data_IF_938480903694
#
_entry.id   IF_938480903694
#
_cell.length_a   1.000
_cell.length_b   1.000
_cell.length_c   1.000
_cell.angle_alpha   90.00
_cell.angle_beta   90.00
_cell.angle_gamma   90.00
#
_symmetry.space_group_name_H-M   'P 1'
#
loop_
_entity.id
_entity.type
_entity.pdbx_description
1 polymer ?
#
# COMPACT_ATOMS: atom_id res chain seq x y z
N UNK A 1 -6.79 26.12 9.83
CA UNK A 1 -5.61 25.15 10.54
C UNK A 1 -6.09 23.61 10.31
N UNK A 2 -5.69 23.03 9.89
CA UNK A 2 -5.88 21.47 9.35
C UNK A 2 -6.16 20.47 10.54
N UNK A 3 -7.19 20.27 10.60
CA UNK A 3 -8.11 20.10 11.95
C UNK A 3 -7.30 18.42 11.99
N UNK A 4 -5.82 18.02 12.80
CA UNK A 4 -5.60 16.58 12.82
C UNK A 4 -6.78 15.60 13.84
N UNK A 5 -7.17 16.32 14.55
CA UNK A 5 -8.27 15.57 15.78
C UNK A 5 -9.24 14.91 15.05
N UNK A 6 -10.29 15.28 13.64
CA UNK A 6 -10.71 14.93 13.21
C UNK A 6 -10.48 12.74 13.04
N UNK A 7 -11.84 12.36 13.09
CA UNK A 7 -11.58 10.76 12.58
C UNK A 7 -11.43 10.73 11.24
N UNK A 8 -10.97 9.80 10.58
CA UNK A 8 -11.68 9.36 8.93
C UNK A 8 -12.75 9.54 8.64
N UNK A 9 -13.87 9.09 9.21
CA UNK A 9 -15.38 9.23 9.24
C UNK A 9 -15.62 10.42 9.60
N UNK A 10 -15.28 11.41 9.82
CA UNK A 10 -15.96 12.99 10.67
C UNK A 10 -15.13 13.50 8.98
N UNK A 11 -14.06 13.49 8.93
CA UNK A 11 -13.72 14.08 7.49
C UNK A 11 -14.37 13.54 6.34
N UNK A 12 -14.68 12.57 6.06
CA UNK A 12 -15.42 11.25 5.22
C UNK A 12 -17.04 12.22 5.04
N UNK A 13 -17.69 12.23 6.43
CA UNK A 13 -19.09 13.02 6.44
C UNK A 13 -19.03 14.45 5.96
N UNK A 14 -18.12 14.86 6.60
CA UNK A 14 -17.93 17.03 6.02
C UNK A 14 -17.37 16.71 4.66
N UNK A 15 -16.97 15.69 3.85
CA UNK A 15 -16.53 15.73 2.65
C UNK A 15 -17.88 15.40 1.82
N UNK A 16 -18.62 14.92 2.16
CA UNK A 16 -19.86 14.42 1.70
C UNK A 16 -21.04 15.88 1.38
N UNK A 17 -20.98 16.54 2.57
CA UNK A 17 -21.51 17.32 2.41
C UNK A 17 -21.08 19.17 2.01
N UNK A 18 -19.87 18.61 1.16
CA UNK A 18 -19.22 19.62 0.15
C UNK A 18 -18.01 20.09 0.72
N UNK A 19 -17.16 19.93 2.59
CA UNK A 19 -16.73 20.51 2.84
C UNK A 19 -15.10 20.47 2.12
N UNK A 20 -14.59 21.41 1.87
CA UNK A 20 -13.23 21.23 1.00
C UNK A 20 -12.09 21.48 1.92
N UNK A 21 -12.28 21.72 2.97
CA UNK A 21 -11.40 22.02 4.28
C UNK A 21 -11.15 19.98 4.60
N UNK A 22 -11.90 19.39 4.69
CA UNK A 22 -12.15 17.81 4.96
C UNK A 22 -11.73 16.75 4.18
N UNK A 23 -11.79 17.56 2.51
CA UNK A 23 -11.04 17.07 1.49
C UNK A 23 -9.66 17.12 1.36
N UNK A 24 -9.34 18.00 1.27
CA UNK A 24 -7.49 18.32 1.54
C UNK A 24 -7.11 18.17 2.69
N UNK A 25 -7.99 17.81 3.91
CA UNK A 25 -7.35 17.11 4.81
C UNK A 25 -7.10 15.44 4.79
N UNK A 26 -8.33 14.96 4.06
CA UNK A 26 -8.44 13.46 3.78
C UNK A 26 -7.01 13.26 2.74
N UNK A 27 -6.64 14.06 1.75
CA UNK A 27 -6.06 14.20 0.50
C UNK A 27 -4.36 14.05 1.76
N UNK A 28 -4.57 15.16 2.28
CA UNK A 28 -3.14 15.34 2.61
C UNK A 28 -2.76 13.73 3.65
N UNK A 29 -3.38 13.29 4.27
CA UNK A 29 -3.48 12.43 5.65
C UNK A 29 -3.13 10.88 4.62
N UNK A 30 -4.08 10.88 3.53
CA UNK A 30 -3.48 9.37 2.83
C UNK A 30 -2.61 9.51 1.87
N UNK A 31 -2.32 10.43 0.97
CA UNK A 31 -1.22 10.57 -0.02
C UNK A 31 0.04 9.73 0.13
N UNK A 32 0.29 9.81 1.40
CA UNK A 32 1.55 9.46 1.52
C UNK A 32 1.77 7.92 1.69
N UNK A 33 0.63 7.35 2.06
CA UNK A 33 0.58 5.99 2.67
C UNK A 33 -0.08 5.16 1.00
N UNK A 34 -1.53 6.32 0.28
CA UNK A 34 -1.35 6.00 -0.84
C UNK A 34 -0.59 5.96 -2.33
N UNK A 35 0.30 6.81 -1.96
CA UNK A 35 1.96 6.85 -2.55
C UNK A 35 2.55 5.25 -2.39
N UNK A 36 3.19 5.40 -1.72
CA UNK A 36 3.80 4.25 -0.97
C UNK A 36 3.24 3.11 -1.56
N UNK A 37 2.47 2.84 -1.25
CA UNK A 37 1.45 1.41 -1.52
C UNK A 37 1.32 1.07 -3.22
N UNK A 38 0.81 2.46 -3.89
CA UNK A 38 0.80 2.50 -5.25
C UNK A 38 2.04 1.90 -5.95
N UNK A 39 3.26 2.33 -5.81
CA UNK A 39 4.80 2.54 -6.22
C UNK A 39 4.80 1.04 -5.95
N UNK A 40 5.22 0.28 -4.99
CA UNK A 40 5.19 -0.94 -4.64
C UNK A 40 3.93 -2.48 -5.61
N UNK A 41 2.77 -1.44 -6.23
CA UNK A 41 1.84 -2.11 -6.98
C UNK A 41 2.66 -1.93 -8.54
N UNK A 42 2.96 -1.07 -8.71
CA UNK A 42 2.99 -0.61 -10.41
C UNK A 42 4.48 -0.21 -11.05
N UNK A 43 5.64 -0.33 -10.07
CA UNK A 43 6.49 0.60 -9.81
C UNK A 43 7.10 1.46 -11.27
N UNK A 44 5.89 2.72 -11.38
CA UNK A 44 5.94 3.43 -12.64
C UNK A 44 5.57 4.75 -11.40
N UNK A 45 6.14 5.06 -11.10
CA UNK A 45 5.82 6.89 -10.47
C UNK A 45 5.03 8.07 -10.92
N UNK A 46 4.96 7.99 -12.48
CA UNK A 46 3.77 8.91 -12.95
C UNK A 46 2.07 8.21 -13.01
N UNK A 47 2.22 6.99 -13.24
CA UNK A 47 1.39 6.15 -12.89
C UNK A 47 0.65 6.17 -11.68
N UNK A 48 1.39 6.41 -10.81
CA UNK A 48 0.68 6.27 -9.61
C UNK A 48 0.36 7.44 -8.85
N UNK A 49 1.11 8.59 -9.36
CA UNK A 49 0.31 10.36 -9.35
C UNK A 49 -0.77 10.16 -9.84
N UNK A 50 -0.96 9.92 -11.04
CA UNK A 50 -2.14 10.10 -11.87
C UNK A 50 -3.52 9.56 -11.41
N UNK A 51 -3.05 7.88 -10.69
CA UNK A 51 -3.99 6.92 -9.99
C UNK A 51 -4.61 8.48 -9.03
N UNK A 52 -3.84 8.20 -8.11
CA UNK A 52 -3.76 9.13 -6.85
C UNK A 52 -4.91 10.38 -7.07
N UNK A 53 -4.25 11.23 -8.40
CA UNK A 53 -4.87 12.61 -8.46
C UNK A 53 -6.36 11.89 -9.42
N UNK A 54 -6.51 11.28 -10.06
CA UNK A 54 -7.56 11.06 -10.56
C UNK A 54 -9.23 10.34 -9.35
N UNK A 55 -8.10 9.72 -8.71
CA UNK A 55 -9.06 8.72 -7.23
C UNK A 55 -9.50 10.36 -6.31
N UNK A 56 -8.71 11.17 -6.46
CA UNK A 56 -9.71 12.32 -5.43
C UNK A 56 -10.17 13.13 -6.54
N UNK A 57 -10.08 13.80 -7.48
CA UNK A 57 -10.83 13.83 -8.69
C UNK A 57 -12.35 13.75 -8.38
N UNK A 58 -12.54 12.06 -8.34
CA UNK A 58 -13.28 11.48 -8.70
C UNK A 58 -14.25 11.53 -7.43
N UNK A 59 -13.76 11.13 -6.31
CA UNK A 59 -14.22 11.24 -4.84
C UNK A 59 -14.89 13.07 -4.80
N UNK A 60 -13.83 13.77 -4.97
CA UNK A 60 -14.94 15.26 -4.97
C UNK A 60 -15.91 15.17 -6.05
N UNK A 61 -16.04 14.47 -6.98
CA UNK A 61 -16.75 14.90 -8.18
C UNK A 61 -18.56 14.00 -7.59
N UNK A 62 -18.56 13.03 -6.93
CA UNK A 62 -18.72 11.69 -6.64
C UNK A 62 -19.36 11.94 -5.02
N UNK A 63 -18.91 13.06 -4.51
CA UNK A 63 -18.90 13.22 -3.02
C UNK A 63 -20.47 12.59 -2.29
N UNK A 64 -21.25 13.74 -2.67
CA UNK A 64 -22.65 13.47 -2.51
C UNK A 64 -23.10 11.90 -2.63
N UNK A 65 -22.89 11.03 -3.79
CA UNK A 65 -23.35 9.55 -3.92
C UNK A 65 -22.43 8.69 -2.94
N UNK A 66 -21.20 9.26 -3.01
CA UNK A 66 -20.10 8.42 -1.96
C UNK A 66 -21.33 7.89 -1.25
N UNK A 67 -21.63 6.39 -0.92
CA UNK A 67 -21.86 5.73 0.33
C UNK A 67 -21.43 5.82 1.49
N UNK A 68 -21.65 5.79 2.84
CA UNK A 68 -21.02 5.48 4.04
C UNK A 68 -19.90 4.48 3.82
N UNK A 69 -18.81 4.69 3.77
CA UNK A 69 -17.52 3.98 3.61
C UNK A 69 -17.74 2.55 5.01
N UNK A 70 -17.55 1.15 4.74
CA UNK A 70 -17.54 0.73 5.90
C UNK A 70 -16.07 0.62 6.38
N UNK A 71 -15.18 1.63 5.76
CA UNK A 71 -13.78 2.12 6.45
C UNK A 71 -13.54 3.10 5.07
N UNK A 72 -12.88 3.90 5.13
CA UNK A 72 -12.44 5.41 4.43
C UNK A 72 -10.99 4.58 3.99
N UNK A 73 -9.87 4.20 4.75
CA UNK A 73 -8.92 3.83 4.03
C UNK A 73 -8.85 2.43 3.20
N UNK A 74 -9.62 1.68 3.93
CA UNK A 74 -10.36 0.42 2.49
C UNK A 74 -10.84 1.21 1.07
N UNK A 75 -11.73 2.07 1.22
CA UNK A 75 -12.35 2.76 0.08
C UNK A 75 -11.38 3.34 -0.56
N UNK A 76 -10.27 3.86 0.09
CA UNK A 76 -9.16 4.74 -0.79
C UNK A 76 -8.03 3.61 -1.57
N UNK A 77 -7.97 2.57 -0.66
CA UNK A 77 -6.99 1.66 -1.04
C UNK A 77 -7.27 1.23 -2.28
N UNK A 78 -8.70 0.36 -2.27
CA UNK A 78 -9.27 -0.22 -3.11
C UNK A 78 -9.73 0.55 -4.65
N UNK A 79 -10.08 1.78 -4.41
CA UNK A 79 -10.15 2.87 -5.69
C UNK A 79 -8.65 3.08 -6.48
N UNK A 80 -7.82 3.33 -5.36
CA UNK A 80 -6.54 3.08 -6.13
C UNK A 80 -6.34 2.02 -7.09
N UNK A 81 -6.00 0.76 -6.30
CA UNK A 81 -5.74 -0.20 -7.07
C UNK A 81 -6.27 -0.81 -8.24
N UNK A 82 -7.85 -0.29 -8.37
CA UNK A 82 -8.17 -0.17 -9.16
C UNK A 82 -8.05 0.66 -10.34
N UNK A 83 -7.67 1.90 -10.35
CA UNK A 83 -7.01 3.01 -11.20
C UNK A 83 -5.85 2.55 -11.94
N UNK A 84 -5.00 2.16 -10.84
CA UNK A 84 -3.64 1.63 -11.23
C UNK A 84 -3.90 0.52 -12.70
N UNK A 85 -4.85 -0.61 -12.22
CA UNK A 85 -5.09 -1.20 -13.29
C UNK A 85 -5.59 -1.35 -14.48
N UNK A 86 -6.72 -0.43 -14.34
CA UNK A 86 -7.05 0.58 -15.35
C UNK A 86 -5.69 0.51 -16.37
N UNK A 87 -5.13 2.17 -15.49
CA UNK A 87 -4.13 2.91 -16.20
C UNK A 87 -3.22 1.67 -17.04
N UNK A 88 -2.55 0.91 -16.01
CA UNK A 88 -1.59 0.05 -16.22
C UNK A 88 -1.89 -0.82 -17.58
N UNK A 89 -2.92 -1.31 -18.16
CA UNK A 89 -3.49 -1.84 -18.84
C UNK A 89 -3.55 -0.88 -20.33
N UNK A 90 -3.75 0.46 -20.08
CA UNK A 90 -3.60 1.37 -21.12
C UNK A 90 -2.35 1.50 -21.20
N UNK A 91 -1.53 1.53 -20.59
CA UNK A 91 -0.49 1.84 -21.11
C UNK A 91 0.27 0.44 -22.02
N UNK A 92 0.30 -0.57 -21.50
CA UNK A 92 0.57 -1.76 -22.24
C UNK A 92 -0.26 -1.74 -23.71
N UNK A 93 -1.58 -1.11 -24.20
CA UNK A 93 -1.46 -0.68 -25.03
C UNK A 93 -0.95 0.12 -26.47
N UNK A 94 -0.48 0.83 -25.66
CA UNK A 94 0.66 1.65 -26.27
C UNK A 94 2.07 1.57 -25.79
N UNK A 95 2.39 0.86 -26.49
CA UNK A 95 4.01 0.31 -27.08
C UNK A 95 5.35 1.06 -26.16
N UNK A 96 6.50 0.49 -25.58
CA UNK A 96 7.82 0.22 -25.54
C UNK A 96 8.05 1.83 -25.70
N UNK A 97 8.85 2.12 -24.33
CA UNK A 97 10.10 2.61 -24.37
C UNK A 97 10.69 2.02 -22.86
N UNK A 98 11.88 2.13 -22.67
CA UNK A 98 12.71 1.59 -21.72
C UNK A 98 12.82 3.04 -20.75
N UNK A 99 12.59 2.19 -19.37
CA UNK A 99 12.85 3.51 -18.10
C UNK A 99 13.43 3.14 -17.28
N UNK A 100 14.77 3.95 -16.75
CA UNK A 100 15.55 3.44 -15.59
C UNK A 100 15.16 3.28 -14.16
N UNK A 101 16.13 2.52 -13.45
CA UNK A 101 15.74 2.47 -12.25
C UNK A 101 15.79 3.44 -11.63
N UNK A 102 14.90 4.18 -10.80
CA UNK A 102 14.91 5.10 -9.81
C UNK A 102 15.33 4.76 -8.48
N UNK A 103 16.29 5.01 -7.89
CA UNK A 103 16.52 4.42 -6.43
C UNK A 103 15.94 5.75 -5.36
N UNK A 104 14.68 5.30 -4.34
CA UNK A 104 14.46 5.41 -3.55
C UNK A 104 14.77 6.88 -2.55
N UNK A 105 14.12 7.87 -2.18
CA UNK A 105 14.81 8.49 -1.78
C UNK A 105 15.19 8.10 0.17
N UNK A 106 16.32 8.12 0.22
CA UNK A 106 16.90 7.85 1.93
C UNK A 106 16.83 9.32 3.00
N UNK A 107 16.44 8.37 3.52
CA UNK A 107 16.59 8.53 5.42
C UNK A 107 16.96 10.87 5.91
N UNK A 108 15.98 10.70 6.81
CA UNK A 108 16.22 11.59 7.82
C UNK A 108 17.28 11.12 8.80
N UNK A 109 18.82 12.06 9.29
CA UNK A 109 19.25 11.57 9.96
C UNK A 109 19.52 12.77 11.21
N UNK A 110 19.41 11.82 12.40
CA UNK A 110 19.29 12.21 13.47
C UNK A 110 20.66 11.42 14.56
N UNK A 111 21.45 11.49 15.32
CA UNK A 111 23.19 11.54 15.78
C UNK A 111 22.71 10.22 16.29
N UNK A 112 23.50 9.44 16.45
CA UNK A 112 23.43 8.06 17.90
C UNK A 112 23.72 7.31 17.61
N UNK A 113 23.97 5.91 18.68
CA UNK A 113 25.23 5.27 18.17
C UNK A 113 25.49 4.51 17.14
N UNK A 114 26.71 4.34 16.55
CA UNK A 114 26.76 4.04 15.22
C UNK A 114 26.84 2.64 15.24
N UNK A 115 27.25 1.75 16.20
CA UNK A 115 27.76 0.28 16.26
C UNK A 115 25.74 -0.65 15.78
N UNK A 116 24.72 -0.05 16.97
CA UNK A 116 23.58 -0.78 16.82
C UNK A 116 22.88 -0.30 15.31
N UNK A 117 23.42 0.85 15.11
CA UNK A 117 22.72 1.32 13.56
C UNK A 117 23.11 0.50 12.39
N UNK A 118 24.66 0.26 12.12
CA UNK A 118 25.11 -0.71 11.35
C UNK A 118 24.07 -2.14 11.42
N UNK A 119 24.07 -2.76 12.78
CA UNK A 119 23.49 -4.04 12.46
C UNK A 119 22.07 -4.19 12.12
N UNK A 120 21.18 -3.08 12.71
CA UNK A 120 20.02 -2.81 12.21
C UNK A 120 19.54 -2.36 10.86
N UNK A 121 20.58 -1.52 10.15
CA UNK A 121 20.73 -0.98 8.44
C UNK A 121 20.63 -2.33 8.12
N UNK A 122 21.50 -3.29 8.08
CA UNK A 122 22.00 -4.71 7.28
C UNK A 122 21.13 -5.14 7.57
N UNK A 123 20.08 -5.25 9.01
CA UNK A 123 19.24 -6.24 9.12
C UNK A 123 17.77 -6.30 8.22
N UNK A 124 17.58 -4.65 7.99
CA UNK A 124 16.59 -4.15 7.14
C UNK A 124 16.58 -4.10 5.58
N UNK A 125 18.00 -4.04 5.12
CA UNK A 125 18.75 -4.34 3.99
C UNK A 125 18.21 -5.81 3.51
N UNK A 126 18.58 -6.88 4.39
CA UNK A 126 18.29 -8.06 4.24
C UNK A 126 16.57 -8.35 4.13
N UNK A 127 16.10 -7.93 5.14
CA UNK A 127 14.59 -8.02 4.86
C UNK A 127 14.29 -7.47 3.39
N UNK A 128 14.20 -6.70 3.33
CA UNK A 128 14.29 -5.27 1.79
C UNK A 128 14.32 -6.63 0.56
N UNK A 129 15.79 -6.92 0.67
CA UNK A 129 16.10 -7.64 -0.62
C UNK A 129 14.97 -9.12 -0.96
N UNK A 130 14.58 -9.69 0.28
CA UNK A 130 14.27 -11.03 0.41
C UNK A 130 12.88 -10.49 -0.14
N UNK A 131 12.14 -9.37 0.18
CA UNK A 131 11.06 -8.87 0.13
C UNK A 131 10.90 -8.65 -1.81
N UNK A 132 11.66 -7.82 -1.90
CA UNK A 132 12.16 -7.73 -3.51
C UNK A 132 11.79 -9.24 -4.20
N UNK A 133 12.38 -10.09 -3.79
CA UNK A 133 12.69 -11.49 -4.71
C UNK A 133 11.25 -12.34 -5.03
N UNK A 134 10.05 -11.97 -4.03
CA UNK A 134 8.71 -12.32 -3.81
C UNK A 134 8.12 -11.63 -5.13
N UNK A 135 7.17 -12.70 -5.64
CA UNK A 135 6.52 -12.71 -6.87
C UNK A 135 5.62 -11.11 -6.46
N UNK A 136 5.19 -10.37 -7.52
CA UNK A 136 4.36 -9.19 -7.25
C UNK A 136 3.75 -9.13 -6.76
N UNK A 137 2.71 -10.28 -6.51
CA UNK A 137 1.08 -10.95 -6.12
C UNK A 137 1.33 -10.90 -4.65
N UNK A 138 2.37 -11.70 -4.64
CA UNK A 138 3.10 -11.79 -2.65
C UNK A 138 3.66 -10.96 -2.16
N UNK A 139 4.20 -9.74 -2.69
CA UNK A 139 4.68 -8.37 -2.44
C UNK A 139 3.32 -7.66 -2.14
N UNK A 140 2.24 -7.21 -2.91
CA UNK A 140 1.07 -6.83 -2.81
C UNK A 140 0.12 -7.15 -1.43
N UNK A 141 -0.25 -8.69 -1.41
CA UNK A 141 -0.44 -9.16 -0.23
C UNK A 141 0.05 -9.12 1.26
N UNK A 142 1.98 -8.94 0.93
CA UNK A 142 2.43 -8.86 2.62
C UNK A 142 2.36 -7.39 2.85
N UNK A 143 2.70 -6.61 1.40
CA UNK A 143 2.13 -4.85 2.04
C UNK A 143 1.00 -4.61 2.39
N UNK A 144 -0.25 -5.02 1.86
CA UNK A 144 -1.46 -5.23 2.23
C UNK A 144 -1.65 -5.58 3.38
N UNK A 145 -1.22 -6.42 4.25
CA UNK A 145 -1.62 -7.27 5.62
C UNK A 145 -0.89 -6.67 6.70
N UNK A 146 0.79 -6.32 6.70
CA UNK A 146 1.56 -6.19 7.40
C UNK A 146 1.90 -4.88 7.20
N UNK A 147 1.86 -3.92 6.65
CA UNK A 147 1.95 -2.08 6.32
C UNK A 147 0.92 -1.49 6.65
N UNK A 148 -0.21 -2.31 6.09
CA UNK A 148 -1.84 -1.55 5.89
C UNK A 148 -2.58 -1.91 7.18
N UNK A 149 -2.10 -3.13 7.25
CA UNK A 149 -3.21 -4.02 8.77
C UNK A 149 -4.51 -4.23 7.78
N UNK A 150 -4.83 -4.65 6.92
CA UNK A 150 -6.20 -5.27 6.73
C UNK A 150 -6.46 -6.95 6.82
N UNK A 151 -7.43 -7.24 7.10
CA UNK A 151 -8.10 -8.57 7.25
C UNK A 151 -8.09 -9.41 5.48
N UNK A 152 -8.06 -10.61 5.48
CA UNK A 152 -7.61 -11.24 4.47
C UNK A 152 -8.98 -10.77 3.69
N UNK A 153 -10.21 -10.77 3.64
CA UNK A 153 -11.50 -10.24 3.39
C UNK A 153 -11.26 -9.19 2.57
N UNK A 154 -10.75 -7.91 2.96
CA UNK A 154 -10.64 -7.16 2.23
C UNK A 154 -9.29 -6.93 1.81
N UNK A 155 -8.53 -7.59 2.06
CA UNK A 155 -7.40 -8.00 0.61
C UNK A 155 -7.82 -8.38 -0.15
N UNK A 156 -8.89 -9.72 -0.65
CA UNK A 156 -9.64 -9.68 -1.43
C UNK A 156 -10.64 -9.11 -2.28
N UNK A 157 -11.16 -7.90 -1.86
CA UNK A 157 -12.05 -7.35 -1.87
C UNK A 157 -10.97 -6.01 -2.84
N UNK A 158 -9.94 -5.52 -2.10
CA UNK A 158 -8.83 -4.55 -3.25
C UNK A 158 -8.18 -5.54 -4.10
N UNK A 159 -8.06 -6.60 -4.20
CA UNK A 159 -7.35 -7.23 -5.14
C UNK A 159 -8.13 -7.88 -6.10
N UNK A 160 -9.48 -8.27 -5.33
CA UNK A 160 -10.44 -8.52 -6.55
C UNK A 160 -10.62 -10.56 -6.90
N UNK A 161 -9.88 -10.80 -5.47
CA UNK A 161 -9.86 -12.17 -5.55
C UNK A 161 -10.47 -12.58 -4.51
N UNK A 162 -10.30 -14.15 -4.49
CA UNK A 162 -11.01 -15.00 -3.22
C UNK A 162 -10.30 -14.70 -1.73
N UNK A 163 -10.91 -15.05 -1.10
CA UNK A 163 -9.95 -14.79 0.33
C UNK A 163 -9.29 -16.32 0.82
N UNK A 164 -9.98 -17.26 0.04
CA UNK A 164 -8.84 -18.35 -0.17
C UNK A 164 -7.59 -18.57 -0.90
N UNK A 165 -7.60 -17.39 -1.84
CA UNK A 165 -6.43 -17.54 -2.99
C UNK A 165 -6.06 -16.27 -1.74
N UNK A 166 -5.97 -15.21 -0.67
CA UNK A 166 -5.52 -14.16 -0.27
C UNK A 166 -4.58 -15.41 0.84
N UNK A 167 -5.39 -15.85 1.47
CA UNK A 167 -4.48 -17.10 2.56
C UNK A 167 -3.44 -17.91 1.81
N UNK A 168 -3.38 -18.53 0.60
CA UNK A 168 -2.94 -19.56 0.07
C UNK A 168 -1.64 -18.00 -0.05
N UNK A 169 -2.19 -17.12 -0.82
CA UNK A 169 -0.69 -16.37 -1.50
C UNK A 169 -0.02 -15.85 -0.04
N UNK A 170 -0.39 -15.50 0.74
CA UNK A 170 -0.25 -15.41 2.50
C UNK A 170 1.18 -16.70 2.58
N UNK A 171 0.23 -17.89 2.75
CA UNK A 171 0.91 -19.03 2.69
C UNK A 171 2.63 -19.07 1.98
N UNK A 172 2.08 -18.62 1.07
CA UNK A 172 3.21 -19.42 -0.38
C UNK A 172 4.48 -17.89 -0.09
N UNK A 173 4.10 -16.94 0.08
CA UNK A 173 4.88 -15.56 0.45
C UNK A 173 5.94 -15.78 2.06
N UNK A 174 5.55 -16.19 2.86
CA UNK A 174 5.88 -16.43 3.80
C UNK A 174 6.52 -18.23 3.89
N UNK A 175 6.47 -18.85 3.15
CA UNK A 175 7.35 -19.51 2.95
C UNK A 175 8.66 -19.36 1.96
N UNK A 176 8.39 -19.00 0.98
CA UNK A 176 9.26 -18.10 0.76
C UNK A 176 10.18 -17.06 1.02
N UNK A 177 9.88 -15.97 2.03
CA UNK A 177 10.43 -15.51 3.24
C UNK A 177 11.03 -16.62 4.31
N UNK A 178 10.37 -17.25 4.51
CA UNK A 178 11.61 -18.50 5.52
C UNK A 178 12.86 -18.86 4.85
N UNK A 179 12.29 -19.30 3.50
CA UNK A 179 14.05 -19.91 2.61
C UNK A 179 14.77 -19.31 2.49
N UNK A 180 14.57 -17.74 2.33
CA UNK A 180 15.63 -16.84 1.62
C UNK A 180 15.99 -16.12 2.79
N UNK A 181 15.28 -16.13 3.95
CA UNK A 181 15.56 -15.15 5.01
C UNK A 181 15.34 -16.18 6.54
N UNK A 182 16.54 -17.61 6.54
CA UNK A 182 16.32 -18.19 7.62
C UNK A 182 16.13 -17.15 9.13
N UNK A 183 17.18 -16.58 8.73
CA UNK A 183 17.00 -15.94 10.46
C UNK A 183 15.29 -15.04 10.82
N UNK A 184 14.33 -15.21 9.98
CA UNK A 184 13.46 -14.84 10.15
C UNK A 184 12.48 -15.96 10.68
N UNK A 185 12.55 -17.20 10.45
CA UNK A 185 12.29 -18.65 10.78
C UNK A 185 11.29 -18.25 11.89
N UNK A 186 11.86 -18.39 13.35
CA UNK A 186 11.15 -18.58 14.23
C UNK A 186 9.84 -17.42 14.17
N UNK A 187 10.14 -16.46 13.85
CA UNK A 187 8.93 -15.08 13.35
C UNK A 187 8.03 -15.38 12.68
N UNK A 188 8.04 -16.49 11.61
CA UNK A 188 7.52 -16.59 10.14
C UNK A 188 6.54 -18.04 10.57
N UNK A 189 7.23 -18.72 11.56
CA UNK A 189 6.66 -20.04 12.52
C UNK A 189 5.27 -19.16 13.07
N UNK A 190 5.46 -18.44 13.54
CA UNK A 190 4.38 -17.75 14.34
C UNK A 190 3.28 -17.19 13.67
N UNK A 191 3.43 -16.72 12.92
CA UNK A 191 2.82 -16.21 11.97
C UNK A 191 1.82 -16.99 11.00
N UNK A 192 2.54 -18.09 10.32
CA UNK A 192 2.32 -19.24 9.77
C UNK A 192 1.35 -19.94 10.58
N UNK A 193 1.67 -20.28 11.38
CA UNK A 193 0.58 -21.20 12.73
C UNK A 193 -0.69 -20.02 12.93
N UNK A 194 -0.61 -18.67 13.04
CA UNK A 194 -1.66 -17.61 13.07
C UNK A 194 -2.70 -17.55 11.97
N UNK A 195 -1.98 -17.92 10.89
CA UNK A 195 -2.64 -17.59 9.65
C UNK A 195 -3.33 -19.39 8.98
N UNK A 196 -3.13 -20.00 10.12
CA UNK A 196 -3.56 -21.80 9.74
C UNK A 196 -4.54 -22.08 10.09
#
# INVERSE_FOLDING_TARGET
MINERQSDEQLWNALREGDQDAFSALYQRFYATLYSYGYKVADNVTLVEDAIQDLFVDLWRMRRSVSGAESVKFYLFRSLRRKIHVLSKKEDGWHFVDTETHAAPESYSAEHPLMQEEEQSQLIERITYALEKLPPRQQEVIALRFYQGFKNEEIARIMGITEKSVRNTLHKALSHLREQAPFLAPLLGFLLWWFS
#
